data_IF_384305348300
#
_entry.id   IF_384305348300
#
_cell.length_a   1.000
_cell.length_b   1.000
_cell.length_c   1.000
_cell.angle_alpha   90.00
_cell.angle_beta   90.00
_cell.angle_gamma   90.00
#
_symmetry.space_group_name_H-M   'P 1'
#
loop_
_entity.id
_entity.type
_entity.pdbx_description
1 polymer ?
#
# COMPACT_ATOMS: atom_id res chain seq x y z
N UNK A 1 41.42 26.69 -2.49
CA UNK A 1 40.22 25.68 -2.26
C UNK A 1 39.70 24.73 -3.36
N UNK A 2 39.97 23.12 -3.09
CA UNK A 2 40.02 21.76 -3.56
C UNK A 2 38.63 21.82 -3.33
N UNK A 3 37.84 21.62 -4.03
CA UNK A 3 36.06 20.75 -3.97
C UNK A 3 36.45 19.62 -4.05
N UNK A 4 35.83 18.80 -2.82
CA UNK A 4 36.04 17.21 -3.13
C UNK A 4 34.40 17.40 -3.59
N UNK A 5 34.07 16.02 -4.62
CA UNK A 5 32.84 16.15 -5.05
C UNK A 5 32.63 14.35 -3.90
N UNK A 6 31.52 14.45 -3.42
CA UNK A 6 30.97 13.52 -2.93
C UNK A 6 30.34 12.98 -3.63
N UNK A 7 30.29 11.49 -4.35
CA UNK A 7 29.51 10.90 -4.89
C UNK A 7 29.17 9.47 -4.51
N UNK A 8 27.59 10.18 -3.78
CA UNK A 8 26.90 8.95 -3.33
C UNK A 8 26.72 7.99 -4.22
N UNK A 9 26.98 6.54 -3.47
CA UNK A 9 26.48 5.35 -4.30
C UNK A 9 25.42 4.84 -4.14
N UNK A 10 24.53 5.39 -5.65
CA UNK A 10 23.11 4.58 -5.75
C UNK A 10 22.98 3.33 -5.05
N UNK A 11 22.15 3.22 -3.88
CA UNK A 11 22.16 1.50 -3.97
C UNK A 11 21.30 1.15 -4.56
N UNK A 12 21.44 0.34 -5.60
CA UNK A 12 20.62 0.12 -6.84
C UNK A 12 19.64 -1.02 -6.06
N UNK A 13 18.33 -0.61 -5.56
CA UNK A 13 17.53 -1.49 -4.93
C UNK A 13 16.80 -2.40 -6.29
N UNK A 14 17.12 -3.38 -5.95
CA UNK A 14 16.75 -4.30 -7.60
C UNK A 14 15.68 -5.00 -7.11
N UNK A 15 14.20 -3.89 -8.02
CA UNK A 15 13.14 -4.36 -7.86
C UNK A 15 13.07 -6.01 -8.18
N UNK A 16 12.61 -6.42 -7.01
CA UNK A 16 12.31 -8.29 -7.29
C UNK A 16 11.39 -8.82 -8.35
N UNK A 17 11.71 -9.80 -9.17
CA UNK A 17 11.62 -10.00 -10.67
C UNK A 17 10.80 -10.88 -10.44
N UNK A 18 10.33 -11.47 -9.29
CA UNK A 18 8.77 -12.38 -9.19
C UNK A 18 7.91 -11.06 -8.21
N UNK A 19 6.69 -11.39 -9.17
CA UNK A 19 5.54 -10.51 -8.67
C UNK A 19 5.05 -11.30 -7.08
N UNK A 20 5.20 -9.94 -6.29
CA UNK A 20 4.74 -9.98 -5.10
C UNK A 20 3.19 -11.10 -5.04
N UNK A 21 3.21 -11.62 -3.66
CA UNK A 21 1.24 -12.18 -3.67
C UNK A 21 0.83 -11.18 -3.36
N UNK A 22 -0.81 -11.31 -3.87
CA UNK A 22 -1.47 -10.51 -3.37
C UNK A 22 -1.98 -10.73 -1.88
N UNK A 23 -2.64 -9.45 -1.72
CA UNK A 23 -3.07 -9.62 0.18
C UNK A 23 -3.90 -10.52 0.47
N UNK A 24 -4.18 -10.82 0.95
CA UNK A 24 -5.33 -11.83 1.50
C UNK A 24 -6.39 -11.01 3.01
N UNK A 25 -7.20 -12.13 3.47
CA UNK A 25 -8.18 -11.51 4.05
C UNK A 25 -8.69 -10.28 4.69
N UNK A 26 -8.40 -9.40 3.73
CA UNK A 26 -9.48 -8.08 3.30
C UNK A 26 -10.46 -8.01 4.32
N UNK A 27 -10.84 -6.73 5.04
CA UNK A 27 -11.76 -6.47 6.23
C UNK A 27 -11.77 -5.15 6.51
N UNK A 28 -13.42 -4.77 6.46
CA UNK A 28 -13.62 -3.10 6.11
C UNK A 28 -14.71 -3.19 7.53
N UNK A 29 -13.96 -2.58 8.01
CA UNK A 29 -15.09 -1.87 9.31
C UNK A 29 -15.36 -0.85 9.08
N UNK A 30 -16.56 -0.32 9.39
CA UNK A 30 -17.44 0.59 8.80
C UNK A 30 -17.47 2.10 10.38
N UNK A 31 -17.25 3.00 9.94
CA UNK A 31 -17.15 3.91 10.92
C UNK A 31 -18.43 4.51 10.96
N UNK A 32 -19.00 5.22 9.61
CA UNK A 32 -19.70 6.11 9.30
C UNK A 32 -20.19 5.76 8.21
N UNK A 33 -21.56 6.60 7.72
CA UNK A 33 -21.92 6.66 6.41
C UNK A 33 -20.97 7.09 5.00
N UNK A 34 -19.96 7.74 5.16
CA UNK A 34 -18.70 7.91 4.61
C UNK A 34 -17.45 7.47 5.10
N UNK A 35 -17.40 6.39 6.03
CA UNK A 35 -16.16 6.18 6.85
C UNK A 35 -15.55 4.89 6.95
N UNK A 36 -15.00 4.24 6.35
CA UNK A 36 -14.25 3.04 6.55
C UNK A 36 -12.99 2.89 6.91
N UNK A 37 -12.43 1.62 8.09
CA UNK A 37 -10.96 1.33 7.75
C UNK A 37 -11.27 -0.51 7.20
N UNK A 38 -10.15 -0.46 6.70
CA UNK A 38 -9.68 -1.55 5.53
C UNK A 38 -8.59 -1.79 6.37
N UNK A 39 -8.46 -3.25 6.63
CA UNK A 39 -7.16 -3.99 6.90
C UNK A 39 -6.67 -4.98 6.03
N UNK A 40 -5.72 -5.53 5.67
CA UNK A 40 -5.43 -6.80 4.66
C UNK A 40 -4.73 -7.30 5.31
N UNK A 41 -4.27 -8.79 5.59
CA UNK A 41 -2.92 -9.41 5.89
C UNK A 41 -2.07 -10.00 4.67
N UNK A 42 -0.26 -10.02 4.91
CA UNK A 42 0.40 -10.07 3.61
C UNK A 42 1.28 -11.29 4.11
N UNK A 43 0.73 -12.80 3.34
CA UNK A 43 1.66 -13.54 3.30
C UNK A 43 2.90 -14.15 2.99
N UNK A 44 3.46 -12.54 2.27
CA UNK A 44 4.72 -12.38 1.79
C UNK A 44 5.58 -11.56 3.13
N UNK A 45 4.99 -11.35 4.07
CA UNK A 45 5.71 -10.50 5.00
C UNK A 45 5.92 -11.93 6.06
N UNK A 46 6.73 -11.61 7.34
CA UNK A 46 7.22 -12.14 9.09
C UNK A 46 5.51 -12.45 9.40
N UNK A 47 5.81 -13.14 10.56
CA UNK A 47 4.79 -13.41 11.46
C UNK A 47 4.16 -12.08 11.71
N UNK A 48 4.78 -11.23 12.14
CA UNK A 48 4.63 -10.36 12.92
C UNK A 48 3.63 -9.27 11.62
N UNK A 49 3.96 -9.01 10.68
CA UNK A 49 3.16 -8.45 9.37
C UNK A 49 3.64 -7.03 9.05
N UNK A 50 5.15 -6.79 9.70
CA UNK A 50 5.91 -5.89 9.58
C UNK A 50 6.60 -5.85 8.22
N UNK A 51 5.92 -4.64 7.54
CA UNK A 51 6.54 -4.18 6.42
C UNK A 51 8.12 -3.70 6.47
N UNK A 52 8.92 -3.96 5.71
CA UNK A 52 10.85 -3.56 6.02
C UNK A 52 11.27 -3.52 4.63
N UNK A 53 10.14 -3.17 3.65
CA UNK A 53 10.63 -2.94 2.42
C UNK A 53 9.34 -1.82 1.62
N UNK A 54 10.06 -1.95 0.01
CA UNK A 54 9.13 -0.64 -0.19
C UNK A 54 7.97 -0.79 -0.91
N UNK A 55 7.33 -1.71 -0.90
CA UNK A 55 5.65 -2.44 -1.25
C UNK A 55 4.55 -1.30 -1.19
N UNK A 56 4.05 -1.65 -1.82
CA UNK A 56 2.55 -0.84 -2.16
C UNK A 56 1.55 -1.65 -2.55
N UNK A 57 0.52 -1.30 -1.65
CA UNK A 57 -0.62 -2.12 -2.28
C UNK A 57 -2.10 -0.87 -2.85
N UNK A 58 -2.38 -1.13 -4.22
CA UNK A 58 -3.31 -0.61 -4.62
C UNK A 58 -5.00 -0.84 -4.22
N UNK A 59 -5.34 0.48 -3.79
CA UNK A 59 -7.04 -0.43 -2.96
C UNK A 59 -8.01 0.32 -4.14
N UNK A 60 -8.85 -0.42 -4.90
CA UNK A 60 -9.89 -0.15 -5.81
C UNK A 60 -11.66 -0.22 -5.27
N UNK A 61 -11.94 1.04 -5.25
CA UNK A 61 -13.06 1.47 -4.43
C UNK A 61 -14.59 2.06 -5.45
N UNK A 62 -15.49 2.22 -5.06
CA UNK A 62 -16.22 3.29 -5.25
C UNK A 62 -17.91 2.79 -4.09
N UNK A 63 -18.30 4.38 -3.93
CA UNK A 63 -19.77 4.31 -3.37
C UNK A 63 -20.83 3.86 -4.39
N UNK A 64 -21.58 3.05 -3.95
CA UNK A 64 -22.88 2.39 -4.34
C UNK A 64 -23.88 3.09 -4.28
N UNK A 65 -24.03 4.14 -3.66
CA UNK A 65 -25.03 4.79 -3.94
C UNK A 65 -25.33 6.21 -4.63
N UNK A 66 -24.22 6.56 -5.78
CA UNK A 66 -23.73 7.74 -6.16
C UNK A 66 -23.96 7.01 -7.59
N UNK A 67 -24.86 7.38 -8.54
CA UNK A 67 -25.38 7.36 -9.75
C UNK A 67 -23.95 7.52 -10.40
N UNK A 68 -23.58 6.60 -11.27
CA UNK A 68 -22.35 6.73 -12.46
C UNK A 68 -21.13 7.01 -11.52
N UNK A 69 -20.99 6.32 -10.75
CA UNK A 69 -19.86 6.96 -9.65
C UNK A 69 -18.58 5.42 -10.36
N UNK A 70 -17.59 6.29 -10.36
CA UNK A 70 -16.19 5.99 -11.15
C UNK A 70 -15.77 4.80 -10.15
N UNK A 71 -14.82 4.01 -10.51
CA UNK A 71 -13.74 3.36 -9.77
C UNK A 71 -12.46 4.39 -8.97
N UNK A 72 -12.71 4.34 -8.01
CA UNK A 72 -11.11 5.46 -7.61
C UNK A 72 -10.28 4.23 -6.44
N UNK A 73 -8.76 4.41 -7.23
CA UNK A 73 -7.57 3.94 -6.61
C UNK A 73 -6.60 4.63 -5.92
N UNK A 74 -6.31 4.31 -4.61
CA UNK A 74 -5.45 4.65 -3.57
C UNK A 74 -4.55 3.53 -3.49
N UNK A 75 -3.07 4.20 -3.42
CA UNK A 75 -1.64 3.34 -2.82
C UNK A 75 -2.33 3.46 -1.56
N UNK A 76 -1.24 2.15 -0.81
CA UNK A 76 -1.07 2.07 0.51
C UNK A 76 0.10 1.49 0.83
N UNK A 77 0.92 1.90 1.41
CA UNK A 77 2.11 1.19 2.34
C UNK A 77 2.28 0.70 3.60
N UNK A 78 1.02 0.68 3.91
CA UNK A 78 0.51 0.11 5.37
C UNK A 78 -0.22 -1.30 5.00
N UNK A 79 -0.73 -2.13 5.67
CA UNK A 79 -1.69 -3.05 5.82
C UNK A 79 -3.18 -2.73 6.28
N UNK A 80 -3.13 -1.14 6.33
CA UNK A 80 -4.45 -0.74 6.97
C UNK A 80 -4.69 0.63 5.85
N UNK A 81 -5.81 1.01 5.87
CA UNK A 81 -6.34 2.53 5.39
C UNK A 81 -7.59 2.98 5.77
N UNK A 82 -7.58 4.34 5.60
CA UNK A 82 -8.62 4.82 6.34
C UNK A 82 -9.30 5.83 5.03
N UNK A 83 -10.55 5.55 4.28
CA UNK A 83 -11.14 5.93 3.61
C UNK A 83 -12.21 7.14 3.95
N UNK A 84 -12.31 8.17 3.73
CA UNK A 84 -13.35 9.01 3.95
C UNK A 84 -13.96 9.65 2.52
#
# INVERSE_FOLDING_TARGET
>A
SKYETVITSEDTIEEPTTPMLPPVGLNAHVLSSSTIILTWADNSLSKNQKITDNRYYTIKYRQLNSKGSKYRFINATDLNYHIE
#
